data_IF_472288490971
#
_entry.id   IF_472288490971
#
_cell.length_a   1.000
_cell.length_b   1.000
_cell.length_c   1.000
_cell.angle_alpha   90.00
_cell.angle_beta   90.00
_cell.angle_gamma   90.00
#
_symmetry.space_group_name_H-M   'P 1'
#
loop_
_entity.id
_entity.type
_entity.pdbx_description
1 polymer ?
#
# COMPACT_ATOMS: atom_id res chain seq x y z
N UNK A 1 2.75 -0.49 17.91
CA UNK A 1 3.34 0.08 17.32
C UNK A 1 4.78 0.76 17.00
N UNK A 2 5.02 0.33 15.82
CA UNK A 2 6.51 0.97 15.69
C UNK A 2 6.71 2.34 15.76
N UNK A 3 7.74 2.90 16.19
CA UNK A 3 8.33 4.35 15.90
C UNK A 3 8.87 4.79 14.83
N UNK A 4 9.66 3.58 13.93
CA UNK A 4 9.84 4.30 12.68
C UNK A 4 10.93 4.72 13.09
N UNK A 5 12.20 3.75 11.58
CA UNK A 5 13.59 4.28 11.67
C UNK A 5 14.04 5.76 11.86
N UNK A 6 13.44 6.28 11.56
CA UNK A 6 13.57 7.72 11.81
C UNK A 6 13.54 8.85 12.61
N UNK A 7 12.39 8.22 13.70
CA UNK A 7 11.73 8.67 14.65
C UNK A 7 12.84 9.03 15.57
N UNK A 8 13.26 10.66 16.21
CA UNK A 8 14.04 10.90 17.36
C UNK A 8 13.00 11.26 18.31
N UNK A 9 11.81 10.97 18.18
CA UNK A 9 11.20 11.47 19.51
C UNK A 9 10.77 10.11 20.77
N UNK A 10 11.07 10.04 21.42
CA UNK A 10 10.89 8.71 22.07
C UNK A 10 9.69 8.79 22.76
N UNK A 11 8.48 9.58 22.60
CA UNK A 11 6.88 9.70 23.15
C UNK A 11 6.55 9.34 21.77
N UNK A 12 6.74 9.93 20.88
CA UNK A 12 5.69 9.24 19.32
C UNK A 12 5.93 7.96 19.11
N UNK A 13 4.87 7.35 18.46
CA UNK A 13 4.38 6.35 17.90
C UNK A 13 3.88 6.58 16.51
N UNK A 14 4.33 6.09 16.13
CA UNK A 14 3.88 5.66 14.32
C UNK A 14 2.55 4.66 14.49
N UNK A 15 1.25 4.98 13.85
CA UNK A 15 0.44 4.04 14.10
C UNK A 15 -0.94 4.35 12.69
N UNK A 16 0.85 3.57 11.96
CA UNK A 16 -0.12 3.09 9.86
C UNK A 16 -1.55 2.67 10.23
N UNK A 17 -2.51 3.19 9.19
CA UNK A 17 -4.02 2.65 9.23
C UNK A 17 -3.87 1.09 8.44
N UNK A 18 -2.71 0.75 7.63
CA UNK A 18 -3.08 -0.10 7.37
C UNK A 18 -2.07 -0.72 6.56
N UNK A 19 -1.47 -1.64 5.57
CA UNK A 19 -0.61 -2.35 4.54
C UNK A 19 -1.05 -2.07 3.31
N UNK A 20 -0.66 -1.58 2.38
CA UNK A 20 -0.55 -1.97 0.95
C UNK A 20 -0.10 -3.01 0.43
N UNK A 21 0.03 -3.82 -0.57
CA UNK A 21 0.85 -5.04 -1.26
C UNK A 21 0.43 -4.19 -3.14
N UNK A 22 1.42 -3.50 -3.09
CA UNK A 22 1.97 -3.32 -4.62
C UNK A 22 3.16 -4.21 -5.00
N UNK A 23 2.79 -5.45 -6.12
CA UNK A 23 3.39 -6.41 -5.56
C UNK A 23 3.26 -6.45 -7.60
N UNK A 24 4.45 -5.96 -8.70
CA UNK A 24 4.62 -6.01 -9.56
C UNK A 24 5.72 -7.23 -10.25
N UNK A 25 6.14 -7.60 -9.38
CA UNK A 25 6.98 -9.04 -9.95
C UNK A 25 6.36 -10.59 -9.26
N UNK A 26 6.64 -11.39 -10.30
CA UNK A 26 5.82 -12.72 -10.11
C UNK A 26 6.78 -13.64 -8.89
N UNK A 27 6.07 -14.06 -8.07
CA UNK A 27 6.76 -14.38 -6.87
C UNK A 27 6.96 -15.85 -7.22
N UNK A 28 8.44 -16.32 -6.71
CA UNK A 28 8.85 -17.68 -7.00
C UNK A 28 7.80 -18.70 -6.09
N UNK A 29 7.10 -18.56 -5.58
CA UNK A 29 6.53 -19.33 -4.44
C UNK A 29 4.88 -19.55 -4.82
N UNK A 30 4.37 -18.91 -5.89
CA UNK A 30 3.07 -18.87 -6.61
C UNK A 30 2.03 -18.03 -5.19
N UNK A 31 2.23 -16.95 -4.97
CA UNK A 31 1.99 -16.04 -3.95
C UNK A 31 1.84 -17.18 -2.78
N UNK A 32 2.05 -17.72 -2.01
CA UNK A 32 1.81 -18.09 -1.12
C UNK A 32 2.42 -17.73 0.39
N UNK A 33 3.71 -16.80 0.38
CA UNK A 33 3.75 -15.78 1.02
C UNK A 33 3.22 -14.47 1.46
N UNK A 34 2.57 -13.97 0.47
CA UNK A 34 2.17 -12.85 0.31
C UNK A 34 0.44 -13.28 0.60
N UNK A 35 -0.15 -14.01 0.68
CA UNK A 35 -1.13 -14.94 1.01
C UNK A 35 -0.86 -15.71 2.57
N UNK A 36 0.10 -15.97 3.00
CA UNK A 36 0.16 -16.28 4.85
C UNK A 36 0.52 -14.91 5.27
N UNK A 37 1.58 -13.89 4.78
CA UNK A 37 1.44 -12.34 5.67
C UNK A 37 0.29 -11.64 5.93
N UNK A 38 -0.58 -11.58 4.68
CA UNK A 38 -2.22 -10.68 4.57
C UNK A 38 -2.79 -11.43 5.60
N UNK A 39 -2.82 -13.15 5.84
CA UNK A 39 -3.53 -13.23 6.95
C UNK A 39 -3.32 -13.53 8.06
N UNK A 40 -1.48 -13.51 8.55
CA UNK A 40 -1.04 -12.82 9.26
C UNK A 40 -1.20 -11.39 10.13
N UNK A 41 -1.52 -10.63 9.34
CA UNK A 41 -1.74 -9.23 9.09
C UNK A 41 -2.90 -9.46 10.25
N UNK A 42 -4.23 -10.05 9.64
CA UNK A 42 -5.50 -9.93 9.83
C UNK A 42 -5.55 -10.31 11.30
N UNK A 43 -5.14 -11.58 11.66
CA UNK A 43 -4.46 -12.21 13.22
C UNK A 43 -4.35 -11.34 14.25
N UNK A 44 -3.32 -10.50 13.67
CA UNK A 44 -3.08 -9.04 14.56
C UNK A 44 -3.74 -8.09 14.17
N UNK A 45 -4.40 -7.71 13.64
CA UNK A 45 -5.51 -6.73 13.77
C UNK A 45 -6.58 -6.77 14.48
N UNK A 46 -6.84 -8.55 14.32
CA UNK A 46 -8.36 -9.09 15.11
C UNK A 46 -7.53 -9.65 16.64
N UNK A 47 -6.82 -9.56 17.14
CA UNK A 47 -6.30 -9.56 18.57
C UNK A 47 -5.84 -8.48 19.20
N UNK A 48 -5.24 -7.59 18.28
CA UNK A 48 -5.32 -5.84 18.68
C UNK A 48 -6.43 -5.31 18.70
N UNK A 49 -8.16 -5.28 18.39
CA UNK A 49 -8.68 -5.13 18.26
C UNK A 49 -9.69 -5.83 19.41
N UNK A 50 -9.40 -6.63 19.58
CA UNK A 50 -9.77 -7.56 21.07
C UNK A 50 -9.15 -7.11 22.06
N UNK A 51 -7.61 -6.69 22.25
CA UNK A 51 -7.09 -6.50 23.36
C UNK A 51 -7.26 -4.71 23.90
N UNK A 52 -7.87 -4.00 22.53
CA UNK A 52 -8.50 -2.28 22.36
C UNK A 52 -9.44 -2.72 21.87
N UNK A 53 -10.71 -2.78 22.30
CA UNK A 53 -12.20 -2.50 21.62
C UNK A 53 -12.28 -0.95 20.99
N UNK A 54 -11.57 -0.25 21.52
CA UNK A 54 -11.69 1.88 21.11
C UNK A 54 -10.55 1.58 19.93
N UNK A 55 -9.91 1.15 19.22
CA UNK A 55 -8.80 0.72 18.19
C UNK A 55 -9.88 1.31 17.02
N UNK A 56 -9.30 1.93 15.88
CA UNK A 56 -9.12 1.71 14.84
C UNK A 56 -9.07 0.56 13.72
N UNK A 57 -9.80 0.11 12.87
CA UNK A 57 -9.76 -0.70 12.38
C UNK A 57 -8.72 -1.07 10.74
N UNK A 58 -8.15 -1.38 11.02
CA UNK A 58 -7.12 -2.01 10.08
C UNK A 58 -7.06 -2.30 8.99
N UNK A 59 -6.61 -1.60 7.55
CA UNK A 59 -6.98 -2.00 6.52
C UNK A 59 -5.74 -2.61 5.51
N UNK A 60 -6.37 -3.32 4.89
CA UNK A 60 -5.30 -4.04 3.89
C UNK A 60 -5.63 -3.74 2.81
N UNK A 61 -5.08 -3.22 1.58
CA UNK A 61 -5.09 -2.67 0.12
C UNK A 61 -3.97 -3.35 -0.78
N UNK A 62 -3.93 -3.42 -2.09
CA UNK A 62 -3.02 -3.72 -3.01
C UNK A 62 -3.38 -3.12 -4.34
N UNK A 63 -2.60 -3.22 -5.13
CA UNK A 63 -2.40 -2.37 -6.31
C UNK A 63 -2.16 -3.18 -7.59
N UNK A 64 -3.48 -4.48 -7.82
CA UNK A 64 -3.20 -5.20 -9.01
C UNK A 64 -2.87 -4.44 -10.49
N UNK A 65 -2.32 -4.53 -11.55
CA UNK A 65 -2.67 -4.47 -12.84
C UNK A 65 -3.66 -4.56 -13.43
N UNK A 66 -4.37 -4.26 -14.56
CA UNK A 66 -5.45 -4.29 -15.08
C UNK A 66 -5.41 -6.10 -15.83
N UNK A 67 -4.29 -6.30 -16.68
CA UNK A 67 -4.80 -7.43 -17.06
C UNK A 67 -4.98 -8.75 -16.24
N UNK A 68 -6.13 -9.32 -17.15
CA UNK A 68 -6.49 -10.80 -16.35
C UNK A 68 -6.26 -11.98 -17.44
N UNK A 69 -6.32 -13.28 -16.44
CA UNK A 69 -5.92 -13.35 -15.47
C UNK A 69 -4.64 -11.99 -14.72
N UNK A 70 -4.94 -12.09 -13.75
CA UNK A 70 -3.42 -11.14 -13.16
C UNK A 70 -2.47 -11.78 -12.33
N UNK A 71 -1.29 -11.84 -12.75
CA UNK A 71 -0.03 -12.57 -12.56
C UNK A 71 0.75 -12.45 -11.42
N UNK A 72 0.47 -11.86 -10.53
CA UNK A 72 1.86 -10.83 -9.57
C UNK A 72 0.81 -10.75 -7.96
N UNK A 73 -0.33 -10.97 -8.10
CA UNK A 73 -1.36 -10.83 -6.88
C UNK A 73 -2.92 -11.60 -6.97
N UNK A 74 -2.83 -12.08 -8.55
CA UNK A 74 -4.28 -12.87 -8.23
C UNK A 74 -4.82 -13.78 -7.70
N UNK A 75 -3.96 -14.46 -7.15
CA UNK A 75 -4.08 -15.64 -6.15
C UNK A 75 -3.90 -15.32 -4.92
N UNK A 76 -2.95 -14.06 -4.53
CA UNK A 76 -2.94 -13.16 -3.57
C UNK A 76 -4.51 -12.87 -2.89
N UNK A 77 -4.92 -12.17 -3.84
CA UNK A 77 -6.53 -11.40 -3.99
C UNK A 77 -7.48 -12.75 -3.91
N UNK A 78 -7.52 -13.67 -4.50
CA UNK A 78 -8.66 -15.15 -4.20
C UNK A 78 -8.65 -15.53 -2.75
N UNK A 79 -6.94 -15.50 -2.85
CA UNK A 79 -6.24 -16.34 -1.13
C UNK A 79 -6.54 -15.58 0.05
N UNK A 80 -6.50 -14.47 0.15
CA UNK A 80 -6.57 -13.59 1.41
C UNK A 80 -6.88 -12.32 1.31
N UNK A 81 -7.71 -12.01 2.38
CA UNK A 81 -8.78 -10.82 2.25
C UNK A 81 -8.01 -9.55 2.64
N UNK A 82 -8.32 -8.55 0.83
CA UNK A 82 -7.79 -7.27 1.05
C UNK A 82 -9.60 -6.46 1.49
N UNK A 83 -9.35 -5.20 1.53
CA UNK A 83 -10.39 -4.21 1.86
C UNK A 83 -10.61 -3.35 0.36
N UNK A 84 -9.41 -2.64 -0.12
CA UNK A 84 -9.16 -2.24 -0.86
C UNK A 84 -8.64 -2.51 -2.40
N UNK A 85 -8.81 -2.50 -3.32
CA UNK A 85 -8.17 -2.86 -4.56
C UNK A 85 -8.19 -1.25 -5.68
N UNK A 86 -6.31 -0.71 -5.56
CA UNK A 86 -6.26 0.34 -6.55
C UNK A 86 -5.70 -0.27 -7.63
N UNK A 87 -6.75 -1.11 -8.69
CA UNK A 87 -6.15 -1.25 -9.80
C UNK A 87 -5.61 -0.54 -11.25
N UNK A 88 -4.30 -0.66 -11.26
CA UNK A 88 -3.76 0.06 -11.99
C UNK A 88 -4.14 0.19 -13.62
N UNK A 89 -5.37 1.30 -13.88
CA UNK A 89 -5.78 1.10 -15.29
C UNK A 89 -5.09 1.87 -16.37
N UNK A 90 -3.39 1.55 -16.30
CA UNK A 90 -2.12 2.23 -17.08
C UNK A 90 -1.18 1.51 -17.32
N UNK A 91 -0.74 1.77 -18.26
CA UNK A 91 1.00 0.95 -18.77
C UNK A 91 0.56 -0.41 -19.35
N UNK A 92 -0.95 -0.80 -19.77
CA UNK A 92 -1.29 -2.03 -20.28
C UNK A 92 -1.72 -1.82 -21.12
N UNK A 93 -2.19 -0.85 -22.13
CA UNK A 93 -2.73 -1.00 -23.50
C UNK A 93 -2.38 -1.73 -24.77
N UNK A 94 -1.37 -2.45 -24.65
CA UNK A 94 -1.11 -4.15 -25.67
C UNK A 94 -2.36 -4.78 -24.70
N UNK A 95 -3.06 -4.92 -23.99
CA UNK A 95 -3.83 -5.99 -23.08
C UNK A 95 -5.08 -5.08 -23.31
N UNK A 96 -5.34 -4.17 -23.77
CA UNK A 96 -6.66 -3.37 -23.93
C UNK A 96 -7.18 -2.83 -22.94
N UNK A 97 -6.92 -3.12 -21.60
CA UNK A 97 -7.66 -2.99 -20.78
C UNK A 97 -7.44 -1.23 -19.72
N UNK A 98 -7.02 -0.57 -20.46
CA UNK A 98 -6.42 0.72 -19.57
C UNK A 98 -7.43 1.84 -19.39
N UNK A 99 -7.69 2.62 -18.78
CA UNK A 99 -8.73 3.65 -18.56
C UNK A 99 -8.82 4.38 -20.19
N UNK A 100 -7.39 4.62 -20.54
CA UNK A 100 -7.34 5.43 -21.99
C UNK A 100 -8.08 4.30 -23.07
N UNK A 101 -7.88 2.94 -23.46
CA UNK A 101 -8.78 2.23 -23.88
C UNK A 101 -10.48 2.57 -24.20
N UNK A 102 -10.93 2.78 -22.66
CA UNK A 102 -12.45 3.43 -22.73
C UNK A 102 -12.49 4.57 -23.14
N UNK A 103 -11.87 5.48 -23.39
CA UNK A 103 -12.30 6.97 -23.42
C UNK A 103 -11.80 6.93 -25.23
N UNK A 104 -10.42 6.39 -25.97
CA UNK A 104 -10.40 6.30 -27.35
C UNK A 104 -11.30 4.92 -28.09
N UNK A 105 -12.04 4.00 -27.56
CA UNK A 105 -12.50 3.19 -28.11
C UNK A 105 -13.63 2.41 -27.40
N UNK A 106 -15.02 3.47 -26.47
CA UNK A 106 -16.03 3.10 -25.40
C UNK A 106 -16.60 1.78 -25.89
N UNK A 107 -16.74 1.43 -27.84
CA UNK A 107 -17.53 0.35 -28.13
C UNK A 107 -16.52 -1.01 -28.41
N UNK A 108 -15.58 -1.08 -28.46
CA UNK A 108 -14.62 -2.38 -28.93
C UNK A 108 -14.66 -2.85 -27.35
N UNK A 109 -14.86 -2.96 -26.37
CA UNK A 109 -14.73 -3.66 -24.98
C UNK A 109 -13.06 -3.37 -24.88
N UNK A 110 -12.49 -3.76 -24.10
CA UNK A 110 -11.24 -3.99 -23.63
C UNK A 110 -10.88 -3.67 -21.98
N UNK A 111 -11.28 -2.37 -21.87
CA UNK A 111 -11.03 -2.22 -20.36
C UNK A 111 -12.59 -3.03 -19.30
N UNK A 112 -12.12 -3.48 -18.55
CA UNK A 112 -12.84 -4.74 -18.02
C UNK A 112 -13.03 -4.70 -16.03
N UNK A 113 -13.40 -3.53 -15.65
CA UNK A 113 -13.86 -3.41 -13.77
C UNK A 113 -15.16 -4.11 -13.76
N UNK A 114 -15.61 -4.40 -14.63
CA UNK A 114 -17.03 -5.46 -14.51
C UNK A 114 -16.74 -7.10 -14.15
N UNK A 115 -15.01 -7.29 -15.00
CA UNK A 115 -14.37 -8.32 -14.57
C UNK A 115 -14.06 -8.63 -13.66
N UNK A 116 -13.11 -7.58 -13.10
CA UNK A 116 -12.25 -7.33 -12.03
C UNK A 116 -13.38 -7.76 -10.89
N UNK A 117 -14.44 -6.52 -10.98
CA UNK A 117 -15.71 -6.87 -10.22
C UNK A 117 -15.92 -8.61 -9.64
N UNK A 118 -16.44 -8.90 -10.78
CA UNK A 118 -16.72 -10.40 -10.72
C UNK A 118 -15.35 -11.48 -10.30
N UNK A 119 -14.52 -10.91 -10.73
CA UNK A 119 -13.17 -12.17 -10.23
C UNK A 119 -13.12 -11.78 -8.64
N UNK A 120 -12.79 -10.56 -8.12
CA UNK A 120 -12.61 -10.23 -6.85
C UNK A 120 -13.94 -11.03 -5.96
N UNK A 121 -14.99 -11.14 -6.63
CA UNK A 121 -16.45 -12.15 -5.40
C UNK A 121 -15.97 -13.37 -5.38
N UNK A 122 -15.30 -14.26 -6.21
CA UNK A 122 -14.80 -15.40 -6.52
C UNK A 122 -13.69 -15.74 -5.30
N UNK A 123 -13.40 -14.53 -4.28
CA UNK A 123 -12.35 -15.42 -3.87
C UNK A 123 -12.43 -14.74 -2.22
N UNK A 124 -11.17 -14.86 -1.20
CA UNK A 124 -11.19 -14.37 -0.32
C UNK A 124 -11.44 -12.46 0.10
N UNK A 125 -11.58 -11.98 -1.02
CA UNK A 125 -11.20 -10.31 -1.50
C UNK A 125 -13.44 -9.85 -1.66
N UNK A 126 -13.74 -11.01 -1.43
CA UNK A 126 -15.36 -10.51 -1.60
C UNK A 126 -15.58 -8.96 -1.11
N UNK A 127 -16.19 -8.43 -2.04
CA UNK A 127 -16.87 -6.57 -1.27
C UNK A 127 -16.15 -6.18 -0.91
N UNK A 128 -14.78 -6.45 -1.20
CA UNK A 128 -13.69 -5.48 -1.24
C UNK A 128 -13.84 -4.29 -2.48
N UNK A 129 -13.90 -2.84 -1.90
CA UNK A 129 -13.66 -1.47 -3.22
C UNK A 129 -12.69 -1.55 -3.67
N UNK A 130 -12.85 -1.39 -5.08
CA UNK A 130 -12.21 -1.60 -6.26
C UNK A 130 -12.42 0.33 -6.62
N UNK A 131 -11.04 0.71 -7.22
CA UNK A 131 -10.92 1.65 -7.39
C UNK A 131 -10.07 1.79 -8.76
N UNK A 132 -10.34 3.25 -9.29
CA UNK A 132 -9.89 3.27 -10.65
C UNK A 132 -8.92 3.80 -10.74
N UNK A 133 -7.28 3.09 -10.44
CA UNK A 133 -5.68 3.75 -10.61
C UNK A 133 -5.51 4.52 -12.16
N UNK A 134 -5.38 5.61 -12.13
CA UNK A 134 -5.24 6.12 -12.73
C UNK A 134 -3.74 7.42 -12.68
N UNK A 135 -3.46 7.57 -14.02
CA UNK A 135 -2.02 8.25 -13.77
C UNK A 135 -2.43 9.77 -13.53
N UNK A 136 -1.33 10.50 -12.69
CA UNK A 136 -1.85 11.81 -11.95
C UNK A 136 -1.36 12.78 -13.32
N UNK A 137 -0.50 12.65 -14.02
CA UNK A 137 0.10 13.33 -15.27
C UNK A 137 0.66 12.56 -16.25
N UNK A 138 0.78 12.82 -17.63
CA UNK A 138 1.27 12.45 -18.71
C UNK A 138 2.65 11.88 -18.71
N UNK A 139 3.11 12.12 -17.41
CA UNK A 139 5.00 12.11 -17.14
C UNK A 139 4.79 11.08 -16.07
N UNK A 140 3.62 10.21 -15.25
CA UNK A 140 3.69 9.75 -14.52
C UNK A 140 4.28 8.15 -15.07
N UNK A 141 3.94 7.78 -16.22
CA UNK A 141 4.05 6.56 -16.64
C UNK A 141 3.53 6.52 -17.95
N UNK A 142 3.43 5.44 -18.74
CA UNK A 142 2.99 5.53 -20.50
C UNK A 142 2.60 6.34 -20.64
N UNK A 143 3.04 7.75 -21.75
CA UNK A 143 1.79 8.95 -21.63
C UNK A 143 1.06 8.93 -22.08
N UNK A 144 0.31 7.92 -22.93
CA UNK A 144 -1.04 7.82 -23.59
C UNK A 144 -1.62 7.51 -22.61
N UNK A 145 -1.87 6.83 -21.78
CA UNK A 145 -2.63 6.15 -21.08
C UNK A 145 -3.06 7.04 -20.09
N UNK A 146 -1.99 8.41 -19.85
CA UNK A 146 -2.57 9.29 -18.81
C UNK A 146 -4.23 9.88 -19.39
N UNK A 147 -5.22 9.91 -18.59
CA UNK A 147 -6.19 11.12 -18.50
C UNK A 147 -6.41 12.48 -18.23
N UNK A 148 -6.93 13.20 -19.06
CA UNK A 148 -7.48 14.57 -18.86
C UNK A 148 -8.49 14.26 -17.73
N UNK A 149 -8.56 15.44 -16.85
CA UNK A 149 -9.33 15.63 -15.98
C UNK A 149 -11.15 15.39 -16.35
N UNK A 150 -11.65 15.81 -17.87
CA UNK A 150 -12.57 16.02 -18.23
C UNK A 150 -12.62 14.14 -18.66
N UNK A 151 -11.83 13.76 -19.12
CA UNK A 151 -11.89 12.41 -19.74
C UNK A 151 -12.14 11.40 -18.52
N UNK A 152 -11.59 11.94 -17.48
CA UNK A 152 -10.96 11.06 -15.93
C UNK A 152 -12.50 11.28 -15.47
N UNK A 153 -13.25 12.62 -15.16
CA UNK A 153 -14.55 12.74 -15.14
C UNK A 153 -15.54 11.76 -15.73
N UNK A 154 -15.14 11.63 -17.15
CA UNK A 154 -16.62 10.90 -17.93
C UNK A 154 -16.10 9.70 -17.52
N UNK A 155 -15.34 8.96 -17.13
CA UNK A 155 -14.83 7.51 -16.64
C UNK A 155 -15.46 7.32 -14.91
N UNK A 156 -15.45 8.21 -14.21
CA UNK A 156 -15.86 8.39 -13.34
C UNK A 156 -17.69 8.18 -13.36
N UNK A 157 -17.84 9.29 -13.91
CA UNK A 157 -19.68 9.39 -14.02
C UNK A 157 -20.05 7.88 -15.06
N UNK A 158 -19.43 7.89 -15.49
CA UNK A 158 -19.39 5.61 -15.94
C UNK A 158 -20.07 4.50 -15.00
N UNK A 159 -18.89 5.13 -13.83
CA UNK A 159 -18.74 3.70 -12.95
C UNK A 159 -18.67 4.32 -11.16
N UNK A 160 -19.19 5.20 -10.95
CA UNK A 160 -19.57 5.74 -9.68
C UNK A 160 -20.77 4.80 -8.93
N UNK A 161 -21.49 4.46 -9.67
CA UNK A 161 -22.99 3.48 -9.28
C UNK A 161 -22.80 2.18 -9.49
N UNK A 162 -21.44 1.87 -9.48
CA UNK A 162 -20.68 0.36 -9.74
C UNK A 162 -20.89 -0.33 -8.43
N UNK A 163 -21.74 -1.77 -7.50
CA UNK A 163 -21.81 -1.93 -6.24
C UNK A 163 -20.07 -1.49 -5.46
N UNK A 164 -19.02 -1.91 -5.81
CA UNK A 164 -17.67 -2.00 -5.15
C UNK A 164 -17.24 -0.44 -5.65
N UNK A 165 -17.73 0.13 -6.33
CA UNK A 165 -16.79 1.26 -6.44
C UNK A 165 -16.43 2.17 -5.42
N UNK A 166 -14.88 2.40 -5.41
CA UNK A 166 -14.50 3.19 -4.30
C UNK A 166 -13.94 4.75 -4.68
N UNK A 167 -13.77 5.00 -5.26
CA UNK A 167 -12.98 6.06 -6.08
C UNK A 167 -11.89 5.80 -7.19
N UNK A 168 -11.05 6.68 -7.29
CA UNK A 168 -9.66 7.03 -7.99
C UNK A 168 -8.85 6.51 -7.00
N UNK A 169 -7.56 6.10 -7.76
CA UNK A 169 -6.12 6.28 -7.07
C UNK A 169 -5.62 6.72 -8.03
N UNK A 170 -4.76 7.69 -7.42
CA UNK A 170 -3.38 8.03 -8.09
C UNK A 170 -2.04 7.82 -8.23
N UNK A 171 -1.12 7.72 -9.30
CA UNK A 171 0.29 7.45 -9.42
C UNK A 171 0.65 8.52 -10.18
N UNK A 172 1.48 9.10 -9.54
CA UNK A 172 1.47 9.66 -7.85
C UNK A 172 1.17 11.02 -7.40
N UNK A 173 1.60 11.40 -6.16
CA UNK A 173 1.06 12.40 -5.44
C UNK A 173 1.44 13.77 -6.21
N UNK A 174 3.22 13.43 -6.58
CA UNK A 174 3.92 14.95 -7.23
C UNK A 174 3.83 14.90 -8.43
N UNK A 175 2.99 13.82 -9.08
CA UNK A 175 3.08 13.94 -10.39
C UNK A 175 1.57 14.81 -10.67
N UNK A 176 0.63 14.51 -10.06
CA UNK A 176 -1.06 14.38 -9.25
C UNK A 176 -0.91 16.44 -8.64
N UNK A 177 -0.17 16.91 -7.73
CA UNK A 177 0.30 17.93 -7.33
C UNK A 177 0.29 19.09 -8.93
N UNK A 178 1.77 18.45 -9.15
CA UNK A 178 2.13 19.44 -10.11
C UNK A 178 1.58 19.43 -11.66
N UNK A 179 0.48 18.34 -11.58
CA UNK A 179 -0.11 18.41 -12.95
C UNK A 179 -1.68 19.74 -12.65
N UNK A 180 -1.55 20.91 -13.49
CA UNK A 180 -2.51 22.00 -13.40
C UNK A 180 -3.27 22.38 -14.81
N UNK A 181 -4.13 20.84 -14.81
CA UNK A 181 -5.11 21.47 -16.15
C UNK A 181 -5.25 22.98 -16.32
N UNK A 182 -5.83 23.73 -17.05
CA UNK A 182 -6.04 24.67 -18.00
C UNK A 182 -8.02 24.82 -17.80
N UNK A 183 -7.97 23.69 -18.06
CA UNK A 183 -9.79 24.10 -18.08
C UNK A 183 -10.26 23.96 -15.97
N UNK A 184 -9.07 23.92 -15.35
CA UNK A 184 -9.71 24.15 -13.79
C UNK A 184 -8.60 25.04 -13.29
N UNK A 185 -8.60 26.52 -13.65
CA UNK A 185 -7.41 27.29 -12.91
C UNK A 185 -7.36 27.10 -11.34
N UNK A 186 -6.48 27.06 -11.12
CA UNK A 186 -6.07 27.44 -9.79
C UNK A 186 -6.46 25.87 -8.78
N UNK A 187 -6.43 24.59 -9.99
CA UNK A 187 -6.44 23.23 -9.21
C UNK A 187 -5.43 22.45 -9.90
N UNK A 188 -5.00 21.56 -9.15
CA UNK A 188 -4.19 20.11 -9.12
C UNK A 188 -4.92 18.99 -9.29
N UNK A 189 -4.33 17.98 -10.34
CA UNK A 189 -5.26 17.18 -10.86
C UNK A 189 -5.98 16.26 -9.51
N UNK A 190 -5.62 15.95 -8.42
CA UNK A 190 -6.34 14.91 -7.67
C UNK A 190 -7.18 15.93 -6.83
N UNK A 191 -7.21 17.65 -6.26
CA UNK A 191 -7.68 18.61 -6.37
C UNK A 191 -9.50 18.32 -6.90
N UNK A 192 -9.19 18.37 -8.66
CA UNK A 192 -10.20 18.27 -9.57
C UNK A 192 -10.56 16.59 -9.33
N UNK A 193 -9.64 15.50 -9.26
CA UNK A 193 -10.76 14.16 -8.88
C UNK A 193 -11.10 13.94 -7.68
N UNK A 194 -10.96 14.67 -6.48
CA UNK A 194 -11.76 14.70 -5.59
C UNK A 194 -13.23 15.70 -5.94
N UNK A 195 -13.11 16.96 -6.01
CA UNK A 195 -14.16 17.70 -6.69
C UNK A 195 -15.20 16.66 -7.28
N UNK A 196 -14.59 16.01 -8.28
CA UNK A 196 -15.58 15.03 -9.13
C UNK A 196 -16.29 13.99 -8.34
N UNK A 197 -15.50 13.40 -7.72
CA UNK A 197 -16.04 11.97 -6.93
C UNK A 197 -16.90 12.53 -5.57
N UNK A 198 -16.61 14.06 -5.42
CA UNK A 198 -17.57 14.56 -4.16
C UNK A 198 -19.06 14.81 -5.03
N UNK A 199 -19.56 14.91 -6.07
CA UNK A 199 -20.87 14.80 -6.43
C UNK A 199 -21.53 13.67 -6.94
N UNK A 200 -20.68 12.49 -6.17
CA UNK A 200 -21.34 11.34 -6.38
C UNK A 200 -21.27 10.87 -3.98
N UNK A 201 -20.52 11.41 -3.74
CA UNK A 201 -20.52 10.66 -2.44
C UNK A 201 -21.16 10.54 -1.49
N UNK A 202 -22.09 10.12 -0.92
CA UNK A 202 -22.64 10.02 -0.04
C UNK A 202 -23.03 11.46 1.02
N UNK A 203 -24.11 11.79 1.38
CA UNK A 203 -24.15 12.74 2.57
C UNK A 203 -23.38 12.36 3.84
N UNK A 204 -22.26 13.40 4.24
CA UNK A 204 -21.63 13.35 5.31
C UNK A 204 -22.56 13.09 6.53
N UNK A 205 -23.35 12.33 7.33
CA UNK A 205 -23.18 11.32 8.58
C UNK A 205 -22.41 12.44 9.32
N UNK A 206 -22.72 12.66 10.58
CA UNK A 206 -21.91 13.33 11.81
C UNK A 206 -21.38 12.09 12.22
N UNK A 207 -20.29 12.34 12.39
CA UNK A 207 -18.82 11.39 13.22
C UNK A 207 -19.68 10.32 14.11
N UNK A 208 -19.68 9.43 13.54
CA UNK A 208 -20.02 7.85 14.76
C UNK A 208 -19.18 8.49 16.19
N UNK A 209 -20.12 7.88 17.31
CA UNK A 209 -19.67 8.15 18.95
C UNK A 209 -18.48 7.74 19.20
N UNK A 210 -17.88 8.19 19.33
CA UNK A 210 -16.31 7.65 19.74
C UNK A 210 -16.49 6.98 21.39
N UNK A 211 -15.76 5.40 20.69
CA UNK A 211 -15.86 4.65 22.25
C UNK A 211 -15.65 5.22 23.71
N UNK A 212 -16.58 5.16 24.16
CA UNK A 212 -16.15 5.79 25.69
C UNK A 212 -16.20 4.65 26.48
N UNK A 213 -14.97 4.09 27.18
CA UNK A 213 -14.68 3.35 27.80
C UNK A 213 -14.55 4.01 29.39
N UNK A 214 -15.75 4.04 29.84
CA UNK A 214 -15.84 4.18 31.33
C UNK A 214 -15.96 2.89 32.00
N UNK A 215 -14.69 3.06 32.46
CA UNK A 215 -14.16 1.96 33.37
C UNK A 215 -14.65 1.88 34.96
N UNK A 216 -15.53 1.59 34.93
CA UNK A 216 -16.34 0.53 35.92
C UNK A 216 -15.82 0.17 36.85
N UNK A 217 -15.00 0.88 37.70
CA UNK A 217 -14.77 0.29 39.07
C UNK A 217 -15.28 -0.38 39.87
N UNK A 218 -16.34 -1.59 39.62
CA UNK A 218 -16.90 -2.74 41.05
C UNK A 218 -16.22 -2.31 42.29
N UNK A 219 -16.00 -1.78 42.94
CA UNK A 219 -15.22 -1.81 43.96
C UNK A 219 -16.19 -2.77 45.42
N UNK A 220 -15.89 -4.38 45.39
CA UNK A 220 -16.49 -5.02 45.98
C UNK A 220 -16.60 -4.65 47.47
N UNK A 221 -17.65 -4.51 47.84
CA UNK A 221 -18.04 -4.26 49.49
C UNK A 221 -17.88 -5.31 50.07
N UNK A 222 -16.64 -5.93 50.59
CA UNK A 222 -17.13 -7.28 51.43
C UNK A 222 -17.62 -6.92 52.88
N UNK A 223 -18.62 -7.15 52.93
CA UNK A 223 -19.52 -7.00 53.90
C UNK A 223 -18.97 -8.06 55.33
N UNK A 224 -18.65 -7.07 56.25
CA UNK A 224 -17.92 -8.27 57.20
C UNK A 224 -19.05 -8.27 58.91
N UNK A 225 -19.47 -9.36 58.26
CA UNK A 225 -20.01 -9.59 59.66
C UNK A 225 -19.24 -10.29 61.13
N UNK A 226 -19.84 -9.82 61.40
CA UNK A 226 -18.72 -9.91 62.76
C UNK A 226 -19.63 -11.02 63.58
N UNK A 227 -18.52 -12.38 63.98
CA UNK A 227 -19.44 -13.63 64.49
C UNK A 227 -18.56 -13.81 65.73
N UNK A 228 -19.13 -13.95 66.93
CA UNK A 228 -18.08 -13.54 67.99
C UNK A 228 -17.83 -15.59 68.39
N UNK A 229 -16.52 -16.50 68.45
CA UNK A 229 -16.18 -17.75 69.17
C UNK A 229 -14.96 -17.67 69.17
N UNK A 230 -14.89 -17.46 71.02
CA UNK A 230 -13.49 -18.09 71.03
C UNK A 230 -13.32 -19.59 70.80
N UNK A 231 -11.61 -20.03 70.69
CA UNK A 231 -10.90 -20.24 71.85
C UNK A 231 -9.55 -21.00 71.74
N UNK A 232 -8.88 -20.56 72.07
CA UNK A 232 -7.07 -21.10 72.53
C UNK A 232 -6.50 -21.60 70.99
N UNK A 233 -5.61 -20.75 71.10
CA UNK A 233 -3.91 -21.03 71.33
C UNK A 233 -3.64 -22.34 70.72
N UNK A 234 -2.46 -22.64 69.90
CA UNK A 234 -1.43 -23.66 70.19
C UNK A 234 -0.30 -23.08 69.40
N UNK A 235 0.66 -22.77 70.06
CA UNK A 235 2.72 -21.88 69.61
C UNK A 235 3.48 -22.90 69.48
N UNK A 236 3.86 -22.82 68.06
CA UNK A 236 5.07 -23.28 67.87
C UNK A 236 6.00 -22.07 66.74
N UNK A 237 7.26 -21.65 67.30
CA UNK A 237 7.98 -20.41 67.20
C UNK A 237 9.29 -21.65 66.09
N UNK A 238 9.78 -21.34 65.33
CA UNK A 238 11.02 -21.36 64.81
C UNK A 238 11.72 -19.99 63.77
N UNK A 239 11.90 -18.83 64.42
CA UNK A 239 12.80 -17.87 63.55
C UNK A 239 14.18 -18.37 63.33
N UNK A 240 14.56 -18.44 62.03
CA UNK A 240 16.17 -17.93 61.82
C UNK A 240 16.60 -16.58 60.98
N UNK A 241 17.71 -16.33 60.85
CA UNK A 241 17.66 -14.90 60.46
C UNK A 241 19.07 -14.45 59.74
N UNK A 242 19.61 -14.30 58.80
CA UNK A 242 20.50 -13.33 58.26
C UNK A 242 21.91 -13.88 57.85
N UNK A 243 22.33 -13.39 57.14
CA UNK A 243 24.31 -13.32 57.11
C UNK A 243 24.93 -14.36 57.11
N UNK A 244 26.12 -14.80 56.14
CA UNK A 244 26.96 -13.53 55.14
C UNK A 244 28.05 -13.84 54.97
N UNK A 245 28.60 -12.94 53.70
CA UNK A 245 29.98 -13.17 53.36
C UNK A 245 30.16 -14.60 52.06
N UNK A 246 32.09 -14.03 51.27
CA UNK A 246 32.37 -13.71 50.47
C UNK A 246 33.48 -13.76 50.32
N UNK A 247 34.20 -13.72 48.97
CA UNK A 247 35.67 -13.67 48.97
C UNK A 247 35.73 -15.07 47.81
N UNK A 248 36.25 -14.81 46.33
CA UNK A 248 37.27 -14.39 45.81
C UNK A 248 38.41 -15.63 46.02
N UNK A 249 39.49 -15.90 44.86
CA UNK A 249 39.77 -15.72 43.51
C UNK A 249 40.54 -17.19 42.69
N UNK A 250 41.21 -16.71 41.57
CA UNK A 250 41.99 -15.84 40.81
C UNK A 250 42.16 -16.68 39.93
N UNK A 251 42.35 -16.10 38.80
CA UNK A 251 43.33 -15.69 37.13
C UNK A 251 43.27 -17.25 36.77
N UNK A 252 44.00 -17.68 35.11
CA UNK A 252 44.51 -16.71 34.45
C UNK A 252 44.48 -16.55 33.19
N UNK A 253 45.09 -15.66 32.29
CA UNK A 253 45.01 -15.48 31.10
C UNK A 253 45.35 -16.19 29.64
N UNK A 254 45.23 -16.12 28.67
CA UNK A 254 46.48 -16.43 27.89
C UNK A 254 45.79 -15.94 26.40
N UNK A 255 46.58 -15.15 25.15
CA UNK A 255 46.21 -14.81 24.31
C UNK A 255 47.12 -14.75 22.98
N UNK A 256 46.45 -14.16 21.62
CA UNK A 256 47.04 -14.21 20.51
C UNK A 256 45.73 -13.45 19.43
N UNK A 257 46.33 -12.58 18.77
CA UNK A 257 46.14 -12.08 18.31
C UNK A 257 46.01 -12.14 16.70
N UNK A 258 45.46 -11.56 15.76
CA UNK A 258 45.61 -11.88 14.20
C UNK A 258 44.56 -11.15 13.49
N UNK A 259 44.93 -9.45 13.43
CA UNK A 259 45.55 -8.32 12.24
C UNK A 259 44.31 -8.76 10.98
N UNK A 260 43.44 -7.75 10.74
CA UNK A 260 42.85 -7.62 9.91
C UNK A 260 43.00 -6.06 9.09
N UNK A 261 43.91 -5.82 7.97
CA UNK A 261 44.37 -4.37 7.64
C UNK A 261 43.51 -3.78 7.07
N UNK A 262 43.46 -2.39 7.37
CA UNK A 262 42.30 -0.99 7.07
C UNK A 262 43.49 -0.23 6.07
N UNK A 263 42.97 -0.01 4.54
CA UNK A 263 43.24 0.95 3.52
C UNK A 263 42.45 1.79 3.63
N UNK A 264 42.43 3.56 3.44
CA UNK A 264 41.67 4.23 2.56
C UNK A 264 42.50 5.54 2.41
N UNK A 265 41.35 6.34 1.75
CA UNK A 265 42.03 7.66 0.53
C UNK A 265 42.73 7.10 -0.63
N UNK A 266 42.96 7.97 -1.54
CA UNK A 266 41.98 9.07 -1.93
C UNK A 266 42.12 9.37 -3.49
N UNK A 267 41.13 9.78 -4.20
CA UNK A 267 40.47 11.63 -4.19
C UNK A 267 41.30 12.37 -5.78
N UNK A 268 40.65 12.80 -6.49
CA UNK A 268 40.77 13.31 -7.47
C UNK A 268 41.06 13.44 -8.47
N UNK A 269 40.00 14.46 -9.45
CA UNK A 269 40.05 14.88 -10.37
C UNK A 269 40.35 14.63 -12.24
N UNK A 270 39.90 14.77 -13.22
CA UNK A 270 40.16 15.42 -14.58
C UNK A 270 40.50 15.37 -16.01
N UNK A 271 39.80 15.09 -16.62
CA UNK A 271 39.75 15.40 -18.56
C UNK A 271 40.63 14.87 -18.68
N UNK A 272 41.26 14.43 -20.35
CA UNK A 272 39.95 14.75 -21.80
C UNK A 272 39.81 13.36 -22.13
N UNK A 273 39.46 13.60 -23.44
CA UNK A 273 39.13 14.51 -24.84
C UNK A 273 38.29 13.93 -25.97
N UNK A 274 38.34 14.23 -26.70
CA UNK A 274 37.15 14.16 -28.14
C UNK A 274 37.99 13.95 -29.21
N UNK A 275 37.31 13.01 -30.63
CA UNK A 275 37.64 13.47 -32.08
C UNK A 275 37.60 11.92 -32.36
N UNK A 276 36.43 11.71 -33.18
CA UNK A 276 35.82 11.80 -34.26
C UNK A 276 36.27 11.25 -35.99
N UNK A 277 36.07 10.63 -36.31
CA UNK A 277 35.71 9.84 -37.78
C UNK A 277 34.52 9.44 -38.07
N UNK A 278 33.22 9.45 -39.02
CA UNK A 278 32.85 10.35 -40.28
C UNK A 278 33.18 9.33 -41.53
N UNK A 279 32.34 9.16 -42.08
CA UNK A 279 31.68 9.33 -43.29
C UNK A 279 30.46 9.29 -43.71
N UNK A 280 30.20 10.04 -44.56
CA UNK A 280 28.38 10.44 -45.08
C UNK A 280 28.41 10.65 -47.02
N UNK A 281 27.29 9.85 -47.47
CA UNK A 281 26.55 10.33 -48.68
C UNK A 281 24.80 10.72 -48.48
N UNK A 282 24.20 11.69 -49.40
CA UNK A 282 22.97 11.76 -49.35
C UNK A 282 22.55 12.73 -50.91
N UNK A 283 21.81 12.05 -51.63
CA UNK A 283 21.10 12.52 -52.48
C UNK A 283 22.06 12.80 -53.23
N UNK A 284 21.71 12.92 -54.97
CA UNK A 284 20.48 12.80 -55.98
C UNK A 284 20.43 12.50 -57.24
N UNK A 285 19.43 11.95 -58.04
CA UNK A 285 17.61 12.00 -58.23
C UNK A 285 17.88 11.55 -59.68
N UNK A 286 16.39 11.22 -60.14
CA UNK A 286 15.88 10.78 -61.61
C UNK A 286 14.56 10.63 -61.44
N UNK A 287 13.81 10.31 -62.36
CA UNK A 287 12.20 10.39 -62.30
C UNK A 287 11.83 9.54 -63.37
N UNK A 288 10.18 9.40 -63.39
CA UNK A 288 9.55 8.81 -64.26
C UNK A 288 9.47 7.32 -64.44
N UNK A 289 8.66 6.32 -64.68
CA UNK A 289 7.84 6.08 -65.56
C UNK A 289 6.52 5.46 -64.82
N UNK A 290 5.42 5.55 -65.53
CA UNK A 290 4.08 5.19 -65.25
C UNK A 290 3.58 3.88 -65.99
N UNK A 291 3.47 2.31 -66.04
CA UNK A 291 2.39 1.72 -67.15
C UNK A 291 0.87 1.59 -66.77
N UNK A 292 0.10 1.53 -66.87
CA UNK A 292 -1.57 1.02 -66.86
C UNK A 292 -1.50 -0.45 -66.65
N UNK A 293 -1.89 -1.02 -66.02
CA UNK A 293 -2.68 -2.71 -66.17
C UNK A 293 -4.03 -2.66 -65.59
N UNK A 294 -5.47 -3.24 -66.59
CA UNK A 294 -6.67 -2.95 -66.34
C UNK A 294 -7.22 -3.89 -65.34
N UNK A 295 -8.03 -3.91 -64.64
CA UNK A 295 -9.41 -4.65 -64.34
C UNK A 295 -9.16 -6.15 -64.87
N UNK A 296 -9.55 -6.84 -64.02
CA UNK A 296 -10.32 -8.31 -63.77
C UNK A 296 -10.72 -8.64 -62.75
#
# INVERSE_FOLDING_TARGET
LDRGASNTDLTKTIDIDGFDFDIERTSPDNQAGYIACIKRLREHFAAYKAAKPCSKTYLISGAPQCPLPEGNMGLTIAGAKFDLLFIQFYNNGANGCTARNWITNKNAGGFNYDSWVTIVNQGASAGAKLYLGLLGSSSAGTSGDYLTALEAQSLIDAWHSAPQFGGVMLWEATYAENNLPSSFPGKNYYQIMKQVLNKYAPATTAPATVCSTTVSSTRSSTSSTKTSSSTKISTTSSTVKSSSTSKSASSTKSSTSSKITSTSSSKVSSSSSVKTSSSSTKISSSSSVKPSSSST
#
